data_IF_456092902648
#
_entry.id   IF_456092902648
#
_cell.length_a   1.000
_cell.length_b   1.000
_cell.length_c   1.000
_cell.angle_alpha   90.00
_cell.angle_beta   90.00
_cell.angle_gamma   90.00
#
_symmetry.space_group_name_H-M   'P 1'
#
loop_
_entity.id
_entity.type
_entity.pdbx_description
1 polymer ?
#
# COMPACT_ATOMS: atom_id res chain seq x y z
N UNK A 1 9.35 -10.55 8.23
CA UNK A 1 9.28 -9.58 9.22
C UNK A 1 8.72 -8.82 9.31
N UNK A 2 7.41 -7.72 8.91
CA UNK A 2 7.00 -6.92 8.61
C UNK A 2 7.53 -5.84 10.30
N UNK A 3 8.27 -5.05 9.92
CA UNK A 3 8.87 -3.99 10.53
C UNK A 3 8.10 -2.82 10.47
N UNK A 4 7.06 -2.31 10.75
CA UNK A 4 6.17 -1.17 11.03
C UNK A 4 6.44 -1.01 12.48
N UNK A 5 6.89 0.39 11.69
CA UNK A 5 7.36 1.27 13.52
C UNK A 5 6.62 1.99 14.03
N UNK A 6 5.35 1.84 14.18
CA UNK A 6 3.89 2.03 14.94
C UNK A 6 2.97 1.28 15.22
N UNK A 7 3.37 0.82 16.67
CA UNK A 7 2.42 0.21 17.90
C UNK A 7 1.59 -0.82 17.41
N UNK A 8 1.33 -1.53 16.49
CA UNK A 8 0.68 -2.38 15.55
C UNK A 8 0.78 -3.02 14.82
N UNK A 9 0.64 -4.52 14.59
CA UNK A 9 0.81 -5.30 13.78
C UNK A 9 -0.30 -4.69 12.51
N UNK A 10 0.65 -4.70 11.33
CA UNK A 10 -0.68 -4.62 10.14
C UNK A 10 -1.76 -5.75 9.97
N UNK A 11 -1.61 -6.62 10.10
CA UNK A 11 -2.67 -7.77 10.20
C UNK A 11 -3.88 -7.80 11.44
N UNK A 12 -3.29 -7.07 12.43
CA UNK A 12 -4.31 -6.63 13.67
C UNK A 12 -5.05 -5.38 13.34
N UNK A 13 -4.49 -4.78 12.40
CA UNK A 13 -5.40 -3.42 11.98
C UNK A 13 -6.30 -3.62 10.73
N UNK A 14 -5.66 -4.37 9.53
CA UNK A 14 -6.94 -5.04 9.21
C UNK A 14 -8.15 -6.00 9.53
N UNK A 15 -7.74 -6.71 10.06
CA UNK A 15 -8.68 -7.59 10.91
C UNK A 15 -9.55 -6.50 11.44
N UNK A 16 -9.12 -5.74 12.74
CA UNK A 16 -9.82 -4.51 12.93
C UNK A 16 -11.34 -3.50 12.29
N UNK A 17 -10.38 -3.07 10.82
CA UNK A 17 -11.21 -2.30 9.72
C UNK A 17 -12.16 -3.40 9.35
N UNK A 18 -11.79 -4.52 8.99
CA UNK A 18 -12.54 -5.34 8.66
C UNK A 18 -14.12 -5.94 9.06
N UNK A 19 -13.69 -5.96 10.50
CA UNK A 19 -14.66 -6.11 11.65
C UNK A 19 -15.90 -4.48 11.94
N UNK A 20 -14.71 -3.36 11.84
CA UNK A 20 -15.80 -2.19 11.77
C UNK A 20 -16.60 -1.96 10.83
N UNK A 21 -16.07 -1.75 9.53
CA UNK A 21 -16.62 -1.14 8.25
C UNK A 21 -17.53 -2.34 7.33
N UNK A 22 -17.57 -3.75 7.93
CA UNK A 22 -18.58 -4.77 7.00
C UNK A 22 -17.68 -4.85 5.57
N UNK A 23 -16.65 -4.38 5.14
CA UNK A 23 -16.36 -4.62 3.93
C UNK A 23 -15.00 -5.52 3.32
N UNK A 24 -15.05 -5.61 2.50
CA UNK A 24 -13.43 -6.26 1.92
C UNK A 24 -12.49 -5.23 2.36
N UNK A 25 -11.17 -5.84 3.10
CA UNK A 25 -10.06 -5.13 2.97
C UNK A 25 -9.02 -5.37 2.27
N UNK A 26 -8.54 -4.64 1.75
CA UNK A 26 -7.26 -5.12 0.60
C UNK A 26 -6.10 -3.98 0.91
N UNK A 27 -4.69 -5.31 1.47
CA UNK A 27 -4.13 -4.20 1.50
C UNK A 27 -2.79 -4.26 0.03
N UNK A 28 -2.61 -3.31 -0.34
CA UNK A 28 -1.35 -3.10 -1.80
C UNK A 28 -0.53 -2.41 -1.10
N UNK A 29 1.06 -3.20 -1.20
CA UNK A 29 2.37 -3.01 -1.31
C UNK A 29 3.01 -2.86 -2.33
N UNK A 30 4.25 -1.67 -2.39
CA UNK A 30 4.66 -1.47 -3.12
C UNK A 30 6.60 -2.00 -2.42
N UNK A 31 6.78 -2.75 -3.21
CA UNK A 31 8.48 -2.74 -2.84
C UNK A 31 9.18 -1.92 -2.78
N UNK A 32 10.60 -1.40 -1.70
CA UNK A 32 10.89 0.28 -2.11
C UNK A 32 12.08 -0.86 -2.82
N UNK A 33 12.90 0.15 -2.99
CA UNK A 33 14.12 0.14 -3.68
C UNK A 33 15.11 -0.07 -2.47
N UNK A 34 15.25 0.65 -1.94
CA UNK A 34 16.07 1.44 -0.72
C UNK A 34 14.69 1.78 0.33
N UNK A 35 15.19 2.14 1.82
CA UNK A 35 15.07 2.65 2.68
C UNK A 35 15.91 3.42 3.13
N UNK A 36 16.92 3.54 2.75
CA UNK A 36 18.60 4.42 3.41
C UNK A 36 17.82 6.10 3.66
N UNK A 37 18.40 6.47 4.88
CA UNK A 37 18.04 8.17 4.81
C UNK A 37 19.01 9.03 3.86
N UNK A 38 18.31 9.84 3.01
CA UNK A 38 18.99 10.63 2.53
C UNK A 38 18.73 10.22 0.68
N UNK A 39 17.88 8.99 0.61
CA UNK A 39 17.51 8.77 -0.84
C UNK A 39 16.14 9.71 -1.18
N UNK A 40 16.45 9.63 -2.74
CA UNK A 40 14.42 9.92 -2.97
C UNK A 40 14.23 8.84 -3.65
N UNK A 41 13.29 8.96 -3.87
CA UNK A 41 12.35 7.53 -4.24
C UNK A 41 13.02 7.25 -6.39
N UNK A 42 13.24 6.13 -6.27
CA UNK A 42 14.13 5.58 -7.80
C UNK A 42 12.77 5.62 -8.51
N UNK A 43 13.28 5.87 -10.04
CA UNK A 43 12.43 5.41 -10.94
C UNK A 43 11.79 4.43 -11.14
N UNK A 44 11.76 3.22 -11.14
CA UNK A 44 11.50 1.70 -10.56
C UNK A 44 10.01 1.56 -10.04
N UNK A 45 10.11 2.62 -8.68
CA UNK A 45 9.40 2.59 -7.60
C UNK A 45 8.40 3.45 -8.07
N UNK A 46 8.36 4.83 -8.59
CA UNK A 46 8.05 5.66 -9.26
C UNK A 46 7.12 4.90 -10.12
N UNK A 47 7.43 4.07 -11.61
CA UNK A 47 7.17 3.64 -12.51
C UNK A 47 5.63 2.92 -12.21
N UNK A 48 5.83 1.93 -10.83
CA UNK A 48 5.06 1.20 -10.47
C UNK A 48 4.19 2.15 -9.63
N UNK A 49 4.12 2.60 -8.89
CA UNK A 49 2.75 3.83 -8.44
C UNK A 49 2.08 4.09 -9.65
N UNK A 50 2.92 4.86 -10.37
CA UNK A 50 2.11 5.52 -11.39
C UNK A 50 0.98 4.40 -12.27
N UNK A 51 1.67 3.28 -12.93
CA UNK A 51 1.10 2.35 -13.09
C UNK A 51 -0.08 1.78 -12.27
N UNK A 52 0.20 1.71 -11.10
CA UNK A 52 -1.31 1.09 -10.10
C UNK A 52 -2.15 2.28 -10.38
N UNK A 53 -1.47 3.59 -10.04
CA UNK A 53 -2.86 4.70 -9.98
C UNK A 53 -3.79 4.47 -10.90
N UNK A 54 -2.81 4.09 -12.83
CA UNK A 54 -3.79 4.58 -14.00
C UNK A 54 -4.68 2.96 -13.76
N UNK A 55 -3.95 1.66 -13.23
CA UNK A 55 -4.97 0.46 -13.36
C UNK A 55 -6.19 1.31 -12.39
N UNK A 56 -5.78 1.34 -10.83
CA UNK A 56 -6.93 1.51 -9.87
C UNK A 56 -8.21 2.50 -10.64
N UNK A 57 -7.62 3.87 -11.32
CA UNK A 57 -8.71 4.96 -12.19
C UNK A 57 -9.58 4.21 -13.29
N UNK A 58 -8.81 3.42 -14.01
CA UNK A 58 -9.02 2.85 -14.94
C UNK A 58 -10.43 2.06 -14.53
N UNK A 59 -10.33 1.00 -13.56
CA UNK A 59 -10.88 -0.10 -13.12
C UNK A 59 -12.35 1.24 -12.33
N UNK A 60 -12.16 2.09 -11.52
CA UNK A 60 -13.14 2.98 -11.01
C UNK A 60 -13.99 3.65 -11.75
N UNK A 61 -13.39 4.11 -13.18
CA UNK A 61 -14.43 4.77 -13.99
C UNK A 61 -15.18 4.10 -14.48
N UNK A 62 -15.40 2.79 -14.61
CA UNK A 62 -15.62 1.75 -15.34
C UNK A 62 -17.21 1.36 -14.66
N UNK A 63 -17.52 1.44 -13.21
CA UNK A 63 -18.92 1.71 -12.58
C UNK A 63 -19.18 2.71 -13.32
#
# INVERSE_FOLDING_TARGET
LSFSTHMLPLPVMLNYLHMEVGCEIVCIGIQPHSIELGYDMCEEVKSGIEKLSDMITLILQRK
#
